data_IF_366123638275
#
_entry.id   IF_366123638275
#
_cell.length_a   1.000
_cell.length_b   1.000
_cell.length_c   1.000
_cell.angle_alpha   90.00
_cell.angle_beta   90.00
_cell.angle_gamma   90.00
#
_symmetry.space_group_name_H-M   'P 1'
#
loop_
_entity.id
_entity.type
_entity.pdbx_description
1 polymer ?
#
# COMPACT_ATOMS: atom_id res chain seq x y z
N UNK A 1 -2.85 12.95 5.87
CA UNK A 1 -4.28 11.72 6.09
C UNK A 1 -3.40 11.15 7.33
N UNK A 2 -4.78 10.92 8.12
CA UNK A 2 -4.72 10.33 9.09
C UNK A 2 -4.50 8.59 8.63
N UNK A 3 -3.29 8.13 10.19
CA UNK A 3 -2.88 6.63 10.32
C UNK A 3 -4.23 5.59 10.27
N UNK A 4 -4.50 4.75 9.67
CA UNK A 4 -5.81 4.28 9.89
C UNK A 4 -5.27 2.80 9.53
N UNK A 5 -5.92 1.86 10.13
CA UNK A 5 -5.82 0.15 10.66
C UNK A 5 -6.52 -0.68 9.19
N UNK A 6 -6.05 -1.59 8.89
CA UNK A 6 -6.19 -2.28 7.73
C UNK A 6 -8.05 -2.59 7.58
N UNK A 7 -8.48 -3.06 9.02
CA UNK A 7 -9.76 -2.65 8.60
C UNK A 7 -10.95 -1.66 8.34
N UNK A 8 -10.21 -0.29 8.47
CA UNK A 8 -10.86 0.89 7.99
C UNK A 8 -10.18 1.16 6.64
N UNK A 9 -9.29 0.81 6.54
CA UNK A 9 -8.94 0.73 4.58
C UNK A 9 -9.72 -0.21 4.00
N UNK A 10 -10.49 -1.15 4.34
CA UNK A 10 -10.83 -2.14 3.68
C UNK A 10 -12.59 -1.64 3.77
N UNK A 11 -13.08 -1.19 4.74
CA UNK A 11 -14.26 -0.47 4.83
C UNK A 11 -14.30 0.60 3.94
N UNK A 12 -13.14 1.21 2.97
CA UNK A 12 -13.45 2.42 2.24
C UNK A 12 -12.94 3.69 3.25
N UNK A 13 -12.18 3.51 3.69
CA UNK A 13 -11.54 4.96 4.71
C UNK A 13 -10.36 5.32 4.01
N UNK A 14 -9.56 6.64 3.93
CA UNK A 14 -9.09 6.74 2.96
C UNK A 14 -7.31 7.97 4.20
N UNK A 15 -6.53 7.05 3.98
CA UNK A 15 -5.54 7.30 5.09
C UNK A 15 -3.88 6.97 4.41
N UNK A 16 -3.36 6.57 6.02
CA UNK A 16 -2.13 5.82 5.32
C UNK A 16 -2.20 4.65 6.14
N UNK A 17 -1.55 3.45 5.66
CA UNK A 17 -1.32 2.72 6.24
C UNK A 17 0.16 2.41 6.04
N UNK A 18 0.55 1.04 7.42
CA UNK A 18 1.73 0.62 7.83
C UNK A 18 1.96 -0.50 6.59
N UNK A 19 3.73 -0.62 6.58
CA UNK A 19 3.94 -2.02 5.38
C UNK A 19 3.39 -3.14 5.56
N UNK A 20 2.99 -3.20 7.23
CA UNK A 20 2.27 -4.39 7.53
C UNK A 20 0.63 -4.37 6.94
N UNK A 21 0.24 -2.94 6.92
CA UNK A 21 -1.30 -3.05 6.67
C UNK A 21 -1.63 -3.39 5.17
N UNK A 22 -0.94 -2.54 4.54
CA UNK A 22 -0.55 -2.54 3.09
C UNK A 22 -0.26 -3.44 2.67
N UNK A 23 0.56 -3.96 3.10
CA UNK A 23 0.72 -5.71 2.66
C UNK A 23 -0.03 -6.93 2.81
N UNK A 24 -1.30 -6.48 3.81
CA UNK A 24 -2.40 -7.45 4.08
C UNK A 24 -3.46 -6.68 2.77
N UNK A 25 -3.80 -5.37 2.47
CA UNK A 25 -4.24 -5.01 2.00
C UNK A 25 -4.09 -5.46 0.25
N UNK A 26 -2.78 -5.61 -0.08
CA UNK A 26 -2.50 -6.35 -1.05
C UNK A 26 -2.38 -8.13 -1.36
N UNK A 27 -2.49 -8.58 -0.55
CA UNK A 27 -2.67 -9.64 0.20
C UNK A 27 -1.22 -10.66 -0.43
N UNK A 28 -0.06 -9.51 0.02
CA UNK A 28 1.18 -9.59 -0.20
C UNK A 28 1.71 -10.13 1.33
N UNK A 29 3.40 -10.51 1.24
CA UNK A 29 4.22 -10.39 2.57
C UNK A 29 4.58 -9.01 2.68
N UNK A 30 4.96 -8.46 4.06
CA UNK A 30 5.75 -7.45 4.46
C UNK A 30 7.03 -6.97 3.55
N UNK A 31 7.67 -8.38 3.71
CA UNK A 31 9.10 -8.54 2.93
C UNK A 31 8.69 -8.23 1.80
N UNK A 32 8.03 -8.77 0.99
CA UNK A 32 7.93 -8.42 -0.78
C UNK A 32 7.43 -6.87 -0.93
N UNK A 33 7.02 -6.18 -0.15
CA UNK A 33 6.76 -4.65 0.31
C UNK A 33 8.11 -3.85 0.12
N UNK A 34 9.04 -4.62 1.24
CA UNK A 34 10.35 -4.32 1.40
C UNK A 34 11.07 -3.78 -0.09
N UNK A 35 10.98 -5.25 -0.65
CA UNK A 35 11.80 -5.57 -2.00
C UNK A 35 11.39 -4.83 -2.94
N UNK A 36 9.97 -4.55 -3.10
CA UNK A 36 9.53 -3.83 -4.34
C UNK A 36 10.13 -2.45 -3.83
N UNK A 37 9.93 -1.71 -3.15
CA UNK A 37 10.36 -0.58 -2.68
C UNK A 37 12.43 -0.44 -2.65
N UNK A 38 12.29 -1.93 -2.83
CA UNK A 38 14.30 -1.77 -3.02
C UNK A 38 14.37 -1.39 -4.42
N UNK A 39 13.31 -2.51 -5.41
CA UNK A 39 13.64 -2.48 -6.57
C UNK A 39 12.98 -1.50 -7.53
N UNK A 40 12.18 -0.38 -7.21
CA UNK A 40 11.10 0.21 -7.31
C UNK A 40 9.61 -0.37 -8.16
N UNK A 41 9.56 -1.19 -7.90
CA UNK A 41 8.30 -1.79 -8.13
C UNK A 41 7.31 -1.69 -7.00
N UNK A 42 5.55 -2.25 -7.36
CA UNK A 42 4.74 -1.91 -6.28
C UNK A 42 4.33 -0.60 -6.27
N UNK A 43 3.54 -0.66 -5.57
CA UNK A 43 2.60 0.92 -5.08
C UNK A 43 4.05 1.82 -4.60
N UNK A 44 3.60 3.03 -4.54
CA UNK A 44 4.47 3.96 -4.12
C UNK A 44 3.97 4.09 -2.60
N UNK A 45 5.45 3.62 -2.25
CA UNK A 45 5.91 4.09 -0.48
C UNK A 45 6.73 5.47 -0.39
N UNK A 46 5.54 6.31 0.95
CA UNK A 46 6.26 7.70 1.60
C UNK A 46 6.65 7.61 2.54
N UNK A 47 7.92 8.40 2.86
CA UNK A 47 8.20 8.77 4.09
C UNK A 47 7.93 9.55 4.80
N UNK A 48 7.60 9.75 6.46
CA UNK A 48 7.36 10.70 6.98
C UNK A 48 7.81 10.09 8.32
N UNK A 49 8.91 10.60 9.12
CA UNK A 49 9.20 10.50 10.36
C UNK A 49 10.37 9.77 10.25
N UNK A 50 10.74 9.52 9.33
CA UNK A 50 11.77 8.37 9.26
C UNK A 50 10.77 6.72 8.87
N UNK A 51 9.77 6.81 8.93
CA UNK A 51 8.91 5.86 8.69
C UNK A 51 8.31 5.46 7.55
N UNK A 52 8.46 4.63 6.66
CA UNK A 52 7.69 4.36 5.27
C UNK A 52 5.89 4.11 5.65
N UNK A 53 4.87 4.59 4.90
CA UNK A 53 3.71 4.72 4.65
C UNK A 53 3.56 4.64 3.28
N UNK A 54 1.84 3.90 3.37
CA UNK A 54 1.39 3.46 2.08
C UNK A 54 0.35 4.52 2.02
N UNK A 55 -0.51 5.04 1.04
CA UNK A 55 -1.75 5.61 1.11
C UNK A 55 -2.62 4.93 0.28
N UNK A 56 -3.58 5.17 0.63
CA UNK A 56 -4.75 3.78 0.53
C UNK A 56 -5.12 3.89 -1.14
N UNK A 57 -4.94 5.39 -1.64
CA UNK A 57 -5.70 6.16 -3.08
C UNK A 57 -4.55 4.91 -3.95
N UNK A 58 -3.08 5.55 -3.24
CA UNK A 58 -2.05 4.48 -4.31
C UNK A 58 -1.94 2.89 -4.23
N UNK A 59 -2.92 2.51 -2.70
CA UNK A 59 -2.72 1.32 -3.04
C UNK A 59 -4.05 0.49 -3.97
N UNK A 60 -5.16 1.18 -4.01
CA UNK A 60 -6.19 1.16 -4.90
C UNK A 60 -5.89 1.74 -6.06
N UNK A 61 -5.38 2.43 -6.74
CA UNK A 61 -4.57 2.73 -7.57
C UNK A 61 -3.88 1.90 -8.50
N UNK A 62 -3.13 1.34 -8.03
CA UNK A 62 -2.25 -0.20 -7.73
C UNK A 62 -2.66 -1.37 -8.22
N UNK A 63 -3.77 -1.31 -7.24
CA UNK A 63 -4.78 -2.65 -7.76
C UNK A 63 -5.69 -2.59 -8.95
N UNK A 64 -6.04 -1.62 -9.27
CA UNK A 64 -6.92 -1.18 -10.48
C UNK A 64 -6.01 -1.66 -11.36
N UNK A 65 -4.75 -0.75 -11.42
CA UNK A 65 -3.62 -0.97 -12.31
C UNK A 65 -3.13 -2.52 -12.92
N UNK A 66 -3.22 -3.07 -12.01
CA UNK A 66 -2.86 -4.90 -11.64
C UNK A 66 -4.11 -5.57 -11.95
N UNK A 67 -5.06 -5.30 -11.85
CA UNK A 67 -6.50 -5.86 -12.44
C UNK A 67 -7.09 -5.53 -13.60
N UNK A 68 -6.75 -4.61 -13.61
CA UNK A 68 -6.63 -4.04 -15.66
C UNK A 68 -5.16 -4.67 -16.72
N UNK A 69 -4.75 -5.67 -16.08
CA UNK A 69 -4.17 -6.48 -17.03
C UNK A 69 -4.86 -7.70 -16.95
N UNK A 70 -5.61 -7.97 -18.36
CA UNK A 70 -5.34 -7.64 -19.48
C UNK A 70 -6.32 -6.63 -20.83
N UNK A 71 -5.55 -5.58 -21.46
CA UNK A 71 -5.96 -5.01 -22.67
C UNK A 71 -4.92 -5.50 -23.45
#
# INVERSE_FOLDING_TARGET
MPRISYESAAAGAEGRLSRRDAARFLGTQSKTLAEWKRTGKGPPSHKIGGMCFYYTDDLRAYVRKAAGRDN
#
